data_IF_682411772680
#
_entry.id   IF_682411772680
#
_cell.length_a   1.000
_cell.length_b   1.000
_cell.length_c   1.000
_cell.angle_alpha   90.00
_cell.angle_beta   90.00
_cell.angle_gamma   90.00
#
_symmetry.space_group_name_H-M   'P 1'
#
loop_
_entity.id
_entity.type
_entity.pdbx_description
1 polymer ?
#
# COMPACT_ATOMS: atom_id res chain seq x y z
N UNK A 1 -7.25 -64.57 -61.35
CA UNK A 1 -7.33 -63.02 -62.06
C UNK A 1 -6.16 -62.17 -62.09
N UNK A 2 -5.23 -62.11 -63.25
CA UNK A 2 -3.66 -61.78 -63.08
C UNK A 2 -4.04 -60.21 -63.66
N UNK A 3 -3.57 -59.42 -62.84
CA UNK A 3 -3.56 -57.59 -63.00
C UNK A 3 -3.23 -56.73 -64.43
N UNK A 4 -2.76 -57.80 -65.19
CA UNK A 4 -1.90 -57.31 -66.39
C UNK A 4 -2.25 -58.35 -67.35
N UNK A 5 -3.25 -58.19 -67.99
CA UNK A 5 -3.16 -58.92 -69.47
C UNK A 5 -4.05 -58.42 -70.14
N UNK A 6 -3.50 -57.97 -71.28
CA UNK A 6 -4.22 -57.04 -72.38
C UNK A 6 -4.08 -57.51 -73.49
N UNK A 7 -5.15 -57.33 -74.48
CA UNK A 7 -4.53 -57.24 -76.05
C UNK A 7 -3.90 -56.51 -76.82
N UNK A 8 -2.87 -57.14 -77.29
CA UNK A 8 -1.52 -56.35 -78.36
C UNK A 8 -2.49 -56.07 -79.33
N UNK A 9 -2.40 -54.42 -80.01
CA UNK A 9 -2.85 -54.16 -80.99
C UNK A 9 -1.65 -54.55 -82.52
N UNK A 10 -2.83 -55.06 -83.36
CA UNK A 10 -1.83 -55.56 -84.74
C UNK A 10 -1.67 -54.51 -85.79
N UNK A 11 -2.10 -53.24 -85.66
CA UNK A 11 -2.20 -52.29 -86.78
C UNK A 11 -0.57 -51.11 -87.03
N UNK A 12 -0.35 -50.69 -88.06
CA UNK A 12 1.20 -50.40 -88.30
C UNK A 12 1.58 -48.78 -87.73
N UNK A 13 2.24 -48.87 -87.62
CA UNK A 13 2.84 -47.47 -86.35
C UNK A 13 3.52 -46.92 -87.35
N UNK A 14 2.92 -45.45 -87.19
CA UNK A 14 3.27 -44.20 -87.62
C UNK A 14 3.84 -42.71 -87.10
N UNK A 15 4.57 -41.92 -87.74
CA UNK A 15 5.37 -40.82 -87.01
C UNK A 15 4.40 -40.36 -85.97
N UNK A 16 5.11 -39.32 -85.63
CA UNK A 16 4.48 -38.41 -84.66
C UNK A 16 3.36 -37.46 -85.04
N UNK A 17 3.81 -37.01 -86.45
CA UNK A 17 3.09 -35.94 -87.28
C UNK A 17 1.87 -36.66 -87.67
N UNK A 18 1.53 -37.76 -87.64
CA UNK A 18 0.41 -38.36 -87.99
C UNK A 18 -0.46 -38.51 -86.90
N UNK A 19 -1.44 -38.20 -86.78
CA UNK A 19 -2.40 -38.47 -85.40
C UNK A 19 -3.13 -39.60 -85.00
N UNK A 20 -2.07 -41.10 -84.85
CA UNK A 20 -2.90 -41.95 -84.55
C UNK A 20 -2.19 -42.32 -83.35
N UNK A 21 -3.32 -43.13 -82.82
CA UNK A 21 -2.86 -43.54 -81.10
C UNK A 21 -2.42 -42.76 -80.51
N UNK A 22 -0.95 -42.86 -80.02
CA UNK A 22 -0.16 -42.69 -79.09
C UNK A 22 1.11 -41.07 -79.72
N UNK A 23 0.08 -40.46 -80.55
CA UNK A 23 0.96 -39.29 -81.21
C UNK A 23 1.39 -37.54 -80.88
N UNK A 24 0.39 -38.46 -79.46
CA UNK A 24 0.23 -36.73 -78.24
C UNK A 24 1.47 -36.83 -77.42
N UNK A 25 1.58 -38.18 -76.83
CA UNK A 25 2.68 -38.82 -76.21
C UNK A 25 3.99 -38.82 -76.32
N UNK A 26 4.00 -39.07 -77.74
CA UNK A 26 5.23 -39.48 -78.57
C UNK A 26 5.59 -37.77 -79.31
N UNK A 27 4.66 -36.96 -79.54
CA UNK A 27 4.92 -35.28 -79.49
C UNK A 27 5.86 -34.87 -78.77
N UNK A 28 5.28 -35.03 -77.50
CA UNK A 28 6.06 -34.50 -76.47
C UNK A 28 7.31 -35.01 -75.77
N UNK A 29 7.48 -36.14 -76.29
CA UNK A 29 8.97 -36.36 -76.10
C UNK A 29 9.84 -36.26 -77.00
N UNK A 30 9.41 -36.27 -78.57
CA UNK A 30 9.90 -35.56 -79.77
C UNK A 30 10.09 -34.19 -79.51
N UNK A 31 9.57 -33.08 -79.19
CA UNK A 31 9.82 -32.03 -78.39
C UNK A 31 11.15 -31.79 -77.53
N UNK A 32 11.01 -32.23 -76.36
CA UNK A 32 11.97 -32.53 -75.47
C UNK A 32 13.31 -32.81 -75.97
N UNK A 33 13.51 -33.74 -76.52
CA UNK A 33 14.10 -34.76 -77.56
C UNK A 33 14.81 -33.66 -78.34
N UNK A 34 13.97 -32.38 -79.20
CA UNK A 34 14.45 -31.91 -80.06
C UNK A 34 15.22 -30.58 -79.71
N UNK A 35 14.74 -30.23 -78.33
CA UNK A 35 14.85 -28.90 -77.92
C UNK A 35 16.64 -29.47 -76.65
N UNK A 36 16.53 -30.92 -76.41
CA UNK A 36 18.06 -30.59 -76.17
C UNK A 36 18.96 -31.28 -76.63
N UNK A 37 18.66 -31.45 -78.23
CA UNK A 37 19.48 -31.97 -79.19
C UNK A 37 20.06 -33.22 -78.66
N UNK A 38 20.05 -34.22 -78.38
CA UNK A 38 20.58 -35.57 -77.68
C UNK A 38 19.39 -36.45 -77.41
N UNK A 39 20.16 -37.81 -77.73
CA UNK A 39 19.47 -38.96 -77.51
C UNK A 39 19.16 -39.21 -75.67
N UNK A 40 18.02 -38.75 -75.35
CA UNK A 40 17.99 -39.18 -73.89
C UNK A 40 18.05 -39.85 -72.94
N UNK A 41 18.96 -39.69 -72.04
CA UNK A 41 19.18 -41.10 -70.98
C UNK A 41 17.47 -41.41 -70.19
N UNK A 42 17.67 -42.66 -69.79
CA UNK A 42 16.15 -43.43 -69.67
C UNK A 42 16.14 -42.64 -68.48
N UNK A 43 16.38 -42.12 -67.51
CA UNK A 43 15.59 -40.84 -66.48
C UNK A 43 15.17 -39.69 -66.82
N UNK A 44 15.68 -39.10 -67.50
CA UNK A 44 15.12 -38.26 -68.43
C UNK A 44 14.23 -38.15 -68.97
N UNK A 45 13.43 -39.34 -69.55
CA UNK A 45 12.48 -39.72 -70.37
C UNK A 45 11.40 -40.19 -69.22
N UNK A 46 11.53 -40.96 -68.54
CA UNK A 46 10.59 -41.76 -67.82
C UNK A 46 10.21 -41.06 -66.06
N UNK A 47 11.44 -40.29 -65.60
CA UNK A 47 11.02 -39.50 -64.26
C UNK A 47 11.20 -38.01 -64.14
N UNK A 48 10.24 -37.65 -63.74
CA UNK A 48 10.19 -36.05 -63.46
C UNK A 48 11.55 -35.85 -62.10
N UNK A 49 12.81 -35.78 -62.57
CA UNK A 49 13.85 -35.25 -61.76
C UNK A 49 12.88 -34.02 -61.20
N UNK A 50 12.31 -33.83 -60.23
CA UNK A 50 11.96 -32.69 -60.04
C UNK A 50 12.90 -31.30 -59.31
N UNK A 51 14.07 -31.65 -59.31
CA UNK A 51 15.09 -30.49 -59.50
C UNK A 51 16.55 -31.32 -59.30
N UNK A 52 17.82 -30.34 -60.20
CA UNK A 52 19.06 -31.02 -59.36
C UNK A 52 19.97 -31.49 -58.02
N UNK A 53 20.52 -32.37 -58.41
CA UNK A 53 21.22 -32.83 -56.71
C UNK A 53 22.19 -32.07 -56.49
N UNK A 54 21.79 -31.09 -55.20
CA UNK A 54 21.82 -30.11 -54.66
C UNK A 54 21.34 -28.93 -54.63
N UNK A 55 20.22 -29.08 -55.72
CA UNK A 55 19.34 -27.42 -55.37
C UNK A 55 18.97 -27.19 -54.49
N UNK A 56 19.03 -26.05 -53.47
CA UNK A 56 18.85 -25.55 -52.31
C UNK A 56 17.61 -25.90 -52.07
N UNK A 57 16.28 -25.82 -52.74
CA UNK A 57 15.05 -25.84 -52.81
C UNK A 57 14.44 -27.25 -52.43
N UNK A 58 15.19 -28.41 -52.33
CA UNK A 58 14.33 -29.97 -51.24
C UNK A 58 15.27 -30.89 -50.82
N UNK A 59 16.15 -30.48 -50.27
CA UNK A 59 16.93 -30.60 -49.18
C UNK A 59 16.78 -30.01 -47.60
N UNK A 60 15.81 -29.82 -47.86
CA UNK A 60 15.37 -29.20 -45.86
C UNK A 60 14.57 -30.52 -45.09
N UNK A 61 14.89 -30.79 -44.32
CA UNK A 61 13.57 -31.47 -43.02
C UNK A 61 12.40 -30.21 -42.83
N UNK A 62 11.54 -30.87 -42.72
CA UNK A 62 10.47 -30.11 -41.73
C UNK A 62 10.65 -28.97 -40.92
N UNK A 63 11.88 -29.81 -39.86
CA UNK A 63 12.37 -29.46 -38.81
C UNK A 63 13.31 -27.77 -38.99
N UNK A 64 13.89 -28.44 -40.06
CA UNK A 64 14.91 -27.26 -40.18
C UNK A 64 14.43 -26.24 -40.96
N UNK A 65 12.98 -25.93 -41.35
CA UNK A 65 12.48 -25.24 -42.42
C UNK A 65 11.67 -24.67 -41.21
N UNK A 66 10.71 -24.81 -40.30
CA UNK A 66 10.32 -24.56 -38.74
C UNK A 66 11.50 -24.21 -38.22
N UNK A 67 12.33 -24.71 -38.03
CA UNK A 67 13.75 -23.69 -37.17
C UNK A 67 13.90 -22.10 -37.93
N UNK A 68 14.38 -22.46 -39.06
CA UNK A 68 14.40 -21.05 -39.81
C UNK A 68 13.30 -19.98 -39.86
N UNK A 69 12.13 -20.45 -39.92
CA UNK A 69 10.86 -19.68 -40.34
C UNK A 69 10.67 -19.35 -39.18
N UNK A 70 11.27 -19.86 -37.71
CA UNK A 70 10.80 -19.46 -35.80
C UNK A 70 11.96 -18.00 -36.28
N UNK A 71 13.37 -18.45 -36.79
CA UNK A 71 14.03 -17.16 -36.74
C UNK A 71 14.11 -16.29 -37.19
N UNK A 72 13.61 -16.32 -38.51
CA UNK A 72 13.07 -15.29 -39.63
C UNK A 72 11.82 -14.43 -39.15
N UNK A 73 11.24 -14.75 -38.99
CA UNK A 73 10.01 -14.57 -38.38
C UNK A 73 9.89 -14.17 -37.37
N UNK A 74 9.98 -12.43 -36.69
CA UNK A 74 9.78 -12.17 -35.47
C UNK A 74 8.13 -12.89 -34.77
N UNK A 75 8.28 -12.64 -33.40
CA UNK A 75 6.65 -12.89 -32.82
C UNK A 75 6.17 -11.15 -32.89
N UNK A 76 5.21 -11.04 -32.79
CA UNK A 76 4.98 -10.00 -33.26
C UNK A 76 4.75 -9.00 -31.84
N UNK A 77 5.23 -7.73 -32.10
CA UNK A 77 5.73 -6.92 -31.31
C UNK A 77 4.47 -6.19 -30.21
N UNK A 78 5.08 -6.15 -29.41
CA UNK A 78 3.74 -5.31 -27.91
C UNK A 78 3.48 -4.00 -28.41
N UNK A 79 2.03 -3.78 -28.57
CA UNK A 79 2.59 -2.60 -29.68
C UNK A 79 1.67 -1.85 -28.45
N UNK A 80 1.84 -0.53 -27.79
CA UNK A 80 1.13 0.10 -26.81
C UNK A 80 0.73 1.42 -27.31
N UNK A 81 -0.38 1.32 -27.73
CA UNK A 81 -1.08 3.09 -27.85
C UNK A 81 -0.29 4.06 -27.45
N UNK A 82 0.18 4.82 -28.53
CA UNK A 82 1.06 6.40 -28.10
C UNK A 82 -0.23 7.23 -27.17
N UNK A 83 -0.14 7.30 -26.00
CA UNK A 83 -0.81 8.33 -24.96
C UNK A 83 -0.11 9.55 -24.80
N UNK A 84 -0.74 10.58 -24.39
CA UNK A 84 -0.39 12.04 -23.68
C UNK A 84 -0.24 11.80 -22.15
N UNK A 85 -0.68 11.07 -21.76
CA UNK A 85 -1.37 10.76 -19.84
C UNK A 85 -0.25 8.80 -19.90
N UNK A 86 0.34 9.49 -18.93
CA UNK A 86 1.15 8.36 -18.20
C UNK A 86 0.95 8.43 -16.85
N UNK A 87 0.76 6.97 -16.09
CA UNK A 87 0.94 6.85 -15.03
C UNK A 87 1.52 7.56 -13.78
N UNK A 88 2.72 7.81 -14.83
CA UNK A 88 3.14 9.41 -13.58
C UNK A 88 2.56 10.72 -13.40
N UNK A 89 1.91 10.97 -14.89
CA UNK A 89 1.74 12.33 -14.78
C UNK A 89 0.36 12.18 -14.92
N UNK A 90 -0.37 11.33 -15.00
CA UNK A 90 -2.06 11.55 -14.62
C UNK A 90 -2.38 12.14 -13.38
N UNK A 91 -1.84 11.24 -12.11
CA UNK A 91 -2.84 12.26 -11.34
C UNK A 91 -2.66 13.95 -11.37
N UNK A 92 -1.52 14.31 -11.44
CA UNK A 92 -0.98 15.81 -11.06
C UNK A 92 -1.80 16.65 -12.29
N UNK A 93 -2.04 16.05 -13.24
CA UNK A 93 -2.68 16.28 -14.62
C UNK A 93 -3.96 16.73 -14.20
N UNK A 94 -4.71 15.42 -13.41
CA UNK A 94 -6.07 15.40 -13.10
C UNK A 94 -6.47 16.54 -12.36
N UNK A 95 -5.34 16.46 -11.27
CA UNK A 95 -5.92 17.69 -10.36
C UNK A 95 -5.26 18.87 -10.36
N UNK A 96 -4.80 19.52 -11.71
CA UNK A 96 -4.22 20.38 -12.14
C UNK A 96 -5.17 21.11 -13.19
N UNK A 97 -6.11 20.41 -13.62
CA UNK A 97 -7.49 21.02 -14.21
C UNK A 97 -8.65 20.71 -13.58
N UNK A 98 -8.89 19.87 -12.36
CA UNK A 98 -9.58 19.96 -11.78
C UNK A 98 -10.73 19.38 -12.61
N UNK A 99 -12.56 19.44 -11.70
CA UNK A 99 -13.58 19.50 -12.52
C UNK A 99 -13.83 20.61 -12.79
N UNK A 100 -14.48 20.45 -14.42
CA UNK A 100 -14.67 21.94 -14.77
C UNK A 100 -15.99 21.91 -14.74
N UNK A 101 -16.90 23.20 -14.44
CA UNK A 101 -18.17 23.50 -14.27
C UNK A 101 -19.05 22.68 -15.21
N UNK A 102 -18.96 23.28 -16.16
CA UNK A 102 -20.02 22.49 -17.60
C UNK A 102 -20.08 21.16 -17.65
N UNK A 103 -19.62 19.95 -17.12
CA UNK A 103 -19.56 18.68 -16.88
C UNK A 103 -19.85 18.21 -15.24
N UNK A 104 -19.96 18.87 -14.70
CA UNK A 104 -19.76 18.47 -13.03
C UNK A 104 -20.54 17.42 -13.19
N UNK A 105 -22.12 17.67 -13.19
CA UNK A 105 -23.19 16.69 -12.87
C UNK A 105 -23.37 16.09 -14.12
N UNK A 106 -22.82 16.21 -15.00
CA UNK A 106 -22.66 15.27 -16.45
C UNK A 106 -22.00 13.84 -16.73
N UNK A 107 -20.77 14.10 -15.97
CA UNK A 107 -19.26 13.40 -16.16
C UNK A 107 -19.55 12.06 -15.26
N UNK A 108 -20.43 12.02 -14.32
CA UNK A 108 -20.81 11.05 -13.35
C UNK A 108 -19.60 10.65 -12.71
N UNK A 109 -19.39 9.24 -12.26
CA UNK A 109 -18.51 8.87 -11.52
C UNK A 109 -17.00 9.05 -11.99
N UNK A 110 -16.49 9.91 -11.37
CA UNK A 110 -15.05 10.07 -12.11
C UNK A 110 -14.21 9.39 -10.77
N UNK A 111 -12.76 9.13 -10.93
CA UNK A 111 -11.32 8.67 -10.44
C UNK A 111 -10.87 9.68 -9.71
N UNK A 112 -11.34 11.35 -9.73
CA UNK A 112 -10.71 12.27 -8.93
C UNK A 112 -11.52 12.09 -7.28
N UNK A 113 -13.20 12.15 -7.84
CA UNK A 113 -13.87 11.55 -7.24
C UNK A 113 -13.99 10.67 -5.94
N UNK A 114 -13.79 9.39 -6.71
CA UNK A 114 -13.47 8.49 -5.73
C UNK A 114 -11.94 8.24 -4.68
N UNK A 115 -11.23 8.75 -5.65
CA UNK A 115 -9.61 9.21 -4.73
C UNK A 115 -9.85 10.10 -3.80
N UNK A 116 -11.16 11.44 -3.46
CA UNK A 116 -11.09 12.19 -2.59
C UNK A 116 -12.11 11.68 -1.69
N UNK A 117 -12.49 10.40 -1.61
CA UNK A 117 -13.37 9.75 -0.77
C UNK A 117 -13.01 9.52 0.10
N UNK A 118 -12.61 10.01 1.41
CA UNK A 118 -12.14 9.39 2.69
C UNK A 118 -12.98 7.87 2.97
N UNK A 119 -11.90 7.13 3.06
CA UNK A 119 -12.35 5.53 3.72
C UNK A 119 -13.05 5.68 5.29
N UNK A 120 -14.48 5.70 5.24
CA UNK A 120 -15.20 5.83 6.63
C UNK A 120 -14.00 4.64 7.75
N UNK A 121 -13.69 5.36 9.12
CA UNK A 121 -13.59 4.52 9.63
C UNK A 121 -14.14 3.99 11.15
N UNK A 122 -15.10 2.78 11.12
CA UNK A 122 -15.46 2.38 12.06
C UNK A 122 -15.07 1.80 13.33
N UNK A 123 -14.82 3.08 14.17
CA UNK A 123 -13.78 2.62 15.25
C UNK A 123 -14.46 2.77 16.45
N UNK A 124 -15.56 3.06 16.67
CA UNK A 124 -15.94 3.19 18.09
C UNK A 124 -16.87 2.32 18.41
N UNK A 125 -16.52 1.00 19.71
CA UNK A 125 -17.15 0.79 20.28
C UNK A 125 -18.45 0.85 20.83
N UNK A 126 -18.98 -0.29 20.70
CA UNK A 126 -20.69 -0.34 21.29
C UNK A 126 -20.78 0.37 22.26
N UNK A 127 -19.85 -0.01 23.70
CA UNK A 127 -19.69 0.18 25.10
C UNK A 127 -19.15 1.72 24.95
N UNK A 128 -18.31 2.41 24.34
CA UNK A 128 -17.90 3.84 24.09
C UNK A 128 -19.15 4.65 23.72
N UNK A 129 -19.74 3.61 22.60
CA UNK A 129 -21.47 4.83 22.06
C UNK A 129 -22.28 4.94 23.03
N UNK A 130 -22.40 3.82 23.55
CA UNK A 130 -23.57 3.79 24.84
C UNK A 130 -23.01 4.44 26.45
N UNK A 131 -22.26 4.74 26.24
CA UNK A 131 -21.74 5.20 27.79
C UNK A 131 -21.30 6.53 28.03
N UNK A 132 -20.33 7.16 26.77
CA UNK A 132 -20.10 8.31 26.64
C UNK A 132 -20.79 9.28 25.85
N UNK A 133 -20.95 8.73 24.24
CA UNK A 133 -21.42 9.49 23.56
C UNK A 133 -22.33 9.13 23.52
N UNK A 134 -23.66 8.81 23.42
CA UNK A 134 -25.29 9.00 23.69
C UNK A 134 -25.76 9.88 25.03
N UNK A 135 -24.89 9.46 26.11
CA UNK A 135 -25.14 10.05 27.42
C UNK A 135 -25.04 11.51 27.43
N UNK A 136 -23.83 11.59 26.98
CA UNK A 136 -22.97 13.25 27.02
C UNK A 136 -24.00 14.29 26.19
N UNK A 137 -24.36 13.40 24.64
CA UNK A 137 -25.40 14.20 24.04
C UNK A 137 -26.71 14.19 24.65
N UNK A 138 -27.43 13.36 25.37
CA UNK A 138 -28.63 13.80 25.97
C UNK A 138 -28.80 14.47 26.88
N UNK A 139 -27.87 14.59 28.30
CA UNK A 139 -27.28 15.45 28.71
C UNK A 139 -27.54 16.64 28.38
N UNK A 140 -26.57 17.63 27.69
CA UNK A 140 -26.60 18.20 26.39
C UNK A 140 -27.68 19.09 26.12
N UNK A 141 -28.83 18.04 25.29
CA UNK A 141 -29.59 18.13 24.72
C UNK A 141 -31.07 18.62 25.48
N UNK A 142 -30.62 17.93 27.35
CA UNK A 142 -31.94 18.16 27.95
C UNK A 142 -31.32 17.97 29.43
N UNK A 143 -30.55 19.31 29.42
CA UNK A 143 -29.93 19.91 30.79
C UNK A 143 -30.64 19.79 32.39
N UNK A 144 -32.02 19.91 32.24
CA UNK A 144 -32.42 20.57 33.20
C UNK A 144 -33.21 19.05 33.79
N UNK A 145 -33.62 18.06 32.87
CA UNK A 145 -34.53 16.61 33.31
C UNK A 145 -32.41 15.90 33.84
N UNK A 146 -31.50 16.05 33.43
CA UNK A 146 -30.30 14.98 33.94
C UNK A 146 -29.56 15.63 35.12
N UNK A 147 -30.03 16.81 36.11
CA UNK A 147 -29.58 17.14 37.01
C UNK A 147 -29.20 16.19 38.02
N UNK A 148 -28.08 15.92 38.88
CA UNK A 148 -27.54 15.57 39.72
C UNK A 148 -28.46 16.17 40.71
N UNK A 149 -29.05 16.11 42.07
CA UNK A 149 -29.73 16.47 42.93
C UNK A 149 -29.34 14.95 43.83
N UNK A 150 -29.59 15.80 45.25
CA UNK A 150 -29.42 14.93 46.48
C UNK A 150 -30.90 14.32 46.71
N UNK A 151 -30.76 13.34 46.74
CA UNK A 151 -32.01 12.28 46.83
C UNK A 151 -32.98 13.48 48.77
N UNK A 152 -33.78 13.12 48.78
CA UNK A 152 -34.42 13.65 49.89
C UNK A 152 -35.34 12.71 50.64
N UNK A 153 -34.80 11.13 50.41
CA UNK A 153 -35.17 10.14 50.95
C UNK A 153 -33.65 9.41 50.86
N UNK A 154 -33.36 9.14 51.56
CA UNK A 154 -32.05 8.91 52.26
C UNK A 154 -31.95 7.81 53.56
N UNK A 155 -31.41 6.77 53.41
CA UNK A 155 -30.89 6.19 54.84
C UNK A 155 -29.81 6.21 55.71
N UNK A 156 -29.35 7.84 55.10
CA UNK A 156 -28.59 8.53 56.40
C UNK A 156 -29.08 8.52 57.78
N UNK A 157 -28.71 7.30 58.95
CA UNK A 157 -28.46 7.41 59.89
C UNK A 157 -27.83 8.50 60.66
N UNK A 158 -28.20 9.43 61.02
CA UNK A 158 -27.12 10.21 62.46
C UNK A 158 -27.27 9.57 63.68
N UNK A 159 -27.53 8.93 63.74
CA UNK A 159 -27.55 7.89 65.49
C UNK A 159 -26.24 7.17 64.60
N UNK A 160 -25.72 6.22 64.22
CA UNK A 160 -24.46 5.48 63.67
C UNK A 160 -23.31 6.52 63.76
N UNK A 161 -23.46 7.56 62.96
CA UNK A 161 -22.27 8.58 63.15
C UNK A 161 -22.24 9.06 64.63
N UNK A 162 -23.35 9.37 65.41
CA UNK A 162 -22.92 10.32 66.53
C UNK A 162 -22.13 8.88 67.57
N UNK A 163 -22.24 7.35 67.73
CA UNK A 163 -21.44 6.60 68.39
C UNK A 163 -20.33 7.06 69.07
N UNK A 164 -19.36 7.55 67.89
CA UNK A 164 -18.11 8.25 68.23
C UNK A 164 -17.32 9.29 67.61
N UNK A 165 -18.50 10.09 67.05
CA UNK A 165 -18.37 11.06 65.75
C UNK A 165 -17.88 12.26 65.96
N UNK A 166 -17.61 12.74 67.07
CA UNK A 166 -16.99 14.24 67.64
C UNK A 166 -16.08 14.49 67.27
N UNK A 167 -15.94 15.17 65.99
CA UNK A 167 -14.08 15.58 66.50
C UNK A 167 -14.23 16.67 67.33
N UNK A 168 -12.86 16.73 68.14
CA UNK A 168 -12.69 17.45 69.27
C UNK A 168 -12.07 18.92 68.12
N UNK A 169 -12.29 20.05 68.76
CA UNK A 169 -12.07 20.86 68.36
C UNK A 169 -10.62 20.93 69.38
N UNK A 170 -9.92 20.40 69.93
CA UNK A 170 -8.88 20.10 70.48
C UNK A 170 -7.66 20.20 70.05
N UNK A 171 -6.33 21.36 69.83
CA UNK A 171 -5.08 21.37 69.32
C UNK A 171 -4.57 19.82 69.42
N UNK A 172 -4.05 18.75 68.97
CA UNK A 172 -3.32 18.15 69.28
C UNK A 172 -1.78 18.94 68.85
N UNK A 173 -1.57 19.07 70.12
CA UNK A 173 0.23 19.68 70.43
C UNK A 173 1.18 18.08 69.61
N UNK A 174 1.70 18.45 68.76
CA UNK A 174 2.84 17.39 69.03
C UNK A 174 4.18 16.88 70.34
N UNK A 175 3.86 15.58 70.80
CA UNK A 175 4.98 15.40 71.96
C UNK A 175 6.11 14.48 71.21
N UNK A 176 6.89 14.84 72.58
CA UNK A 176 8.08 14.00 72.09
C UNK A 176 9.27 14.91 71.10
N UNK A 177 10.21 13.91 71.49
CA UNK A 177 11.49 14.55 70.60
C UNK A 177 11.64 14.50 68.92
N UNK A 178 12.00 15.08 67.75
CA UNK A 178 12.03 15.01 66.57
C UNK A 178 11.72 16.38 66.16
N UNK A 179 11.02 17.35 66.04
CA UNK A 179 11.05 18.68 65.60
C UNK A 179 11.87 19.63 66.38
N UNK A 180 12.85 19.88 65.72
CA UNK A 180 14.25 20.98 66.30
C UNK A 180 13.37 22.15 66.41
N UNK A 181 12.86 22.30 67.68
CA UNK A 181 12.46 24.14 67.97
C UNK A 181 13.62 25.59 68.62
N UNK A 182 12.64 26.16 68.64
CA UNK A 182 13.49 27.36 68.96
C UNK A 182 14.46 27.38 70.20
N UNK A 183 14.18 26.29 70.90
CA UNK A 183 15.16 26.21 71.82
C UNK A 183 16.14 25.53 71.54
N UNK A 184 16.26 24.37 70.44
CA UNK A 184 17.09 23.38 70.00
C UNK A 184 18.22 24.32 68.88
N UNK A 185 17.77 24.90 68.08
CA UNK A 185 18.34 25.81 67.04
C UNK A 185 19.34 27.27 67.68
N UNK A 186 20.59 26.69 67.48
CA UNK A 186 21.89 27.54 67.33
C UNK A 186 23.18 27.77 66.24
N UNK A 187 23.46 28.99 66.21
CA UNK A 187 24.62 29.01 65.15
C UNK A 187 25.34 27.84 65.17
N UNK A 188 25.75 27.53 64.07
CA UNK A 188 27.02 26.63 63.05
C UNK A 188 26.04 25.21 62.94
N UNK A 189 24.71 25.18 62.93
CA UNK A 189 23.96 24.17 62.55
C UNK A 189 23.62 23.56 61.51
N UNK A 190 23.46 22.37 60.67
CA UNK A 190 22.57 21.83 59.76
C UNK A 190 21.50 22.08 59.46
N UNK A 191 20.73 22.80 58.42
CA UNK A 191 20.11 23.37 58.44
C UNK A 191 19.07 25.06 59.21
N UNK A 192 19.62 25.37 59.82
CA UNK A 192 19.92 27.09 59.92
C UNK A 192 20.33 27.88 58.93
N UNK A 193 19.67 29.07 58.78
CA UNK A 193 19.48 30.02 57.97
C UNK A 193 20.17 31.39 57.87
N UNK A 194 21.04 31.26 56.94
CA UNK A 194 22.31 32.50 56.72
C UNK A 194 21.62 34.16 57.08
N UNK A 195 22.27 35.05 58.17
CA UNK A 195 22.00 36.16 58.34
C UNK A 195 22.85 36.76 59.54
N UNK A 196 22.54 37.58 60.06
CA UNK A 196 23.28 38.60 61.18
C UNK A 196 22.40 38.63 62.10
N UNK A 197 22.75 37.58 63.47
CA UNK A 197 22.23 37.91 65.04
C UNK A 197 22.91 38.18 66.12
N UNK A 198 22.97 39.18 66.63
CA UNK A 198 23.92 39.34 68.15
C UNK A 198 23.58 38.61 69.08
N UNK A 199 22.22 38.02 69.21
CA UNK A 199 21.65 37.21 69.93
C UNK A 199 21.12 35.75 69.72
N UNK A 200 21.26 34.83 70.51
CA UNK A 200 20.52 33.31 69.99
C UNK A 200 19.31 33.32 70.07
N UNK A 201 18.81 33.44 71.26
CA UNK A 201 16.81 33.55 71.37
C UNK A 201 16.75 34.50 69.98
N UNK A 202 17.15 35.94 69.27
CA UNK A 202 16.66 36.41 68.20
C UNK A 202 17.02 35.42 66.90
N UNK A 203 17.81 34.72 66.95
CA UNK A 203 18.54 33.83 65.58
C UNK A 203 17.82 32.40 65.82
N UNK A 204 17.13 31.85 66.90
CA UNK A 204 16.42 30.72 66.82
C UNK A 204 15.31 30.76 66.69
N UNK A 205 14.32 32.34 66.48
CA UNK A 205 13.35 32.14 65.96
C UNK A 205 12.92 32.32 64.63
N UNK A 206 13.95 32.29 63.90
CA UNK A 206 13.95 32.27 62.49
C UNK A 206 12.94 31.79 61.66
N UNK A 207 12.42 30.78 62.29
CA UNK A 207 11.24 29.83 61.64
C UNK A 207 9.85 30.54 61.98
N UNK A 208 9.59 31.65 62.48
CA UNK A 208 8.56 32.43 62.64
C UNK A 208 9.23 33.67 61.59
N UNK A 209 9.96 33.98 61.65
CA UNK A 209 10.70 35.39 61.25
C UNK A 209 10.73 35.64 59.72
N UNK A 210 11.16 34.51 59.23
CA UNK A 210 11.48 33.89 57.97
C UNK A 210 10.48 33.24 57.33
N UNK A 211 9.46 32.79 57.93
CA UNK A 211 8.00 31.74 57.27
C UNK A 211 7.87 32.21 55.57
N UNK A 212 7.69 31.88 54.72
CA UNK A 212 7.51 31.13 53.62
C UNK A 212 8.10 32.08 52.55
N UNK A 213 9.71 32.61 53.18
CA UNK A 213 10.75 33.59 52.39
C UNK A 213 11.47 31.80 51.55
N UNK A 214 11.53 32.28 50.05
CA UNK A 214 12.45 31.40 49.64
C UNK A 214 14.01 31.08 49.94
N UNK A 215 14.59 30.30 50.22
CA UNK A 215 15.85 29.80 50.27
C UNK A 215 16.62 30.41 49.60
N UNK A 216 16.51 30.70 48.64
CA UNK A 216 17.47 31.10 47.57
C UNK A 216 17.75 32.79 48.03
N UNK A 217 16.71 33.75 48.16
CA UNK A 217 16.74 35.00 49.01
C UNK A 217 17.52 35.00 50.12
N UNK A 218 17.85 33.76 51.33
CA UNK A 218 18.68 34.12 52.64
C UNK A 218 20.04 34.21 52.27
N UNK A 219 20.19 33.28 50.90
CA UNK A 219 21.78 33.02 50.64
C UNK A 219 22.50 34.26 49.98
N UNK A 220 21.22 35.02 49.01
CA UNK A 220 21.64 36.08 48.31
C UNK A 220 21.97 36.87 49.35
N UNK A 221 21.69 37.19 50.93
CA UNK A 221 21.42 38.18 51.24
C UNK A 221 22.33 38.13 52.92
N UNK A 222 23.36 36.86 52.99
CA UNK A 222 23.94 36.95 53.88
C UNK A 222 24.52 37.52 55.42
N UNK A 223 24.89 38.85 55.11
CA UNK A 223 25.04 40.02 55.94
C UNK A 223 24.02 40.49 56.08
N UNK A 224 22.79 40.67 56.09
CA UNK A 224 21.72 40.98 56.66
C UNK A 224 20.55 41.15 57.42
N UNK A 225 20.24 42.02 58.82
CA UNK A 225 19.64 41.38 59.93
C UNK A 225 18.27 41.50 59.17
N UNK A 226 17.56 39.91 59.13
CA UNK A 226 16.14 39.65 58.79
C UNK A 226 15.53 39.03 60.13
N UNK A 227 16.25 39.24 61.19
CA UNK A 227 15.90 38.28 62.51
C UNK A 227 15.51 39.67 63.78
#
# INVERSE_FOLDING_TARGET
MYAHNDVPDVTQTYQNSVLVKNWYEDRFQGEVASASGRAQPTKERVVHEALPKGHPGLWQTTKAETEHKMLTSPPPAKINKPSMYTDGNLAERMLTYGLADSVHYTIGPNPAAEAAKPAQRYLVTTNQDLYQTKPQEAIAANPETFRTEKSPYGLTNGMTKAIRGEQSDQLNVAGGKGARGEISRRPGESGNVYGVSVFVDEYAKWGTALKGVPLEETEAKKQTKYF
#
